data_IF_114936630137
#
_entry.id   IF_114936630137
#
_cell.length_a   1.000
_cell.length_b   1.000
_cell.length_c   1.000
_cell.angle_alpha   90.00
_cell.angle_beta   90.00
_cell.angle_gamma   90.00
#
_symmetry.space_group_name_H-M   'P 1'
#
loop_
_entity.id
_entity.type
_entity.pdbx_description
1 polymer ?
#
# COMPACT_ATOMS: atom_id res chain seq x y z
N UNK A 1 -35.05 23.25 -49.75
CA UNK A 1 -34.86 22.11 -48.65
C UNK A 1 -33.91 22.21 -47.78
N UNK A 2 -33.51 21.70 -46.83
CA UNK A 2 -34.48 21.82 -45.21
C UNK A 2 -33.20 21.58 -44.26
N UNK A 3 -33.46 21.95 -42.87
CA UNK A 3 -32.68 22.65 -42.02
C UNK A 3 -32.00 21.15 -41.24
N UNK A 4 -30.42 21.80 -40.94
CA UNK A 4 -29.81 21.59 -39.25
C UNK A 4 -28.87 22.20 -38.96
N UNK A 5 -28.88 23.47 -38.14
CA UNK A 5 -29.22 23.61 -37.08
C UNK A 5 -28.94 22.80 -36.03
N UNK A 6 -27.91 23.63 -35.10
CA UNK A 6 -27.49 23.05 -34.07
C UNK A 6 -26.22 22.41 -34.07
N UNK A 7 -25.02 23.42 -33.75
CA UNK A 7 -24.20 22.97 -32.64
C UNK A 7 -23.97 23.15 -31.26
N UNK A 8 -24.21 22.51 -30.35
CA UNK A 8 -24.22 22.96 -29.02
C UNK A 8 -22.36 22.72 -28.67
N UNK A 9 -21.88 23.98 -28.31
CA UNK A 9 -21.00 23.93 -27.38
C UNK A 9 -21.19 24.02 -26.09
N UNK A 10 -21.09 22.87 -25.70
CA UNK A 10 -21.16 22.98 -24.23
C UNK A 10 -19.95 24.04 -23.70
N UNK A 11 -20.30 25.14 -22.78
CA UNK A 11 -19.34 26.58 -21.74
C UNK A 11 -19.73 25.79 -21.15
N UNK A 12 -18.63 24.70 -20.69
CA UNK A 12 -18.09 24.87 -19.14
C UNK A 12 -17.34 25.91 -18.47
N UNK A 13 -18.67 26.71 -17.39
CA UNK A 13 -18.00 28.12 -17.12
C UNK A 13 -17.49 27.34 -16.03
N UNK A 14 -16.38 28.48 -15.10
CA UNK A 14 -15.30 27.80 -14.05
C UNK A 14 -16.30 28.25 -13.14
N UNK A 15 -16.39 27.55 -11.69
CA UNK A 15 -16.83 27.31 -10.74
C UNK A 15 -16.01 26.87 -9.62
N UNK A 16 -15.15 28.28 -9.03
CA UNK A 16 -14.38 28.16 -7.58
C UNK A 16 -15.31 28.49 -6.83
N UNK A 17 -15.79 26.89 -5.95
CA UNK A 17 -16.40 27.20 -4.68
C UNK A 17 -15.63 26.62 -3.71
N UNK A 18 -14.22 27.01 -3.04
CA UNK A 18 -13.76 27.45 -1.75
C UNK A 18 -14.32 26.37 -0.40
N UNK A 19 -13.52 25.71 -0.99
CA UNK A 19 -13.68 25.19 0.40
C UNK A 19 -12.57 24.86 0.88
N UNK A 20 -10.94 25.15 0.90
CA UNK A 20 -9.54 24.99 1.58
C UNK A 20 -9.90 24.59 2.89
N UNK A 21 -9.90 22.90 3.13
CA UNK A 21 -9.69 22.29 4.75
C UNK A 21 -8.37 21.35 3.69
N UNK A 22 -7.33 21.96 3.64
CA UNK A 22 -5.47 21.98 3.56
C UNK A 22 -5.97 22.12 5.12
N UNK A 23 -5.85 20.70 6.23
CA UNK A 23 -5.51 20.92 7.44
C UNK A 23 -4.06 20.23 7.13
N UNK A 24 -3.45 22.21 7.17
CA UNK A 24 -1.97 21.95 8.28
C UNK A 24 -1.84 20.94 8.92
N UNK A 25 -1.48 19.92 9.13
CA UNK A 25 -0.84 18.99 9.70
C UNK A 25 -0.10 19.28 10.28
N UNK A 26 0.11 20.68 11.01
CA UNK A 26 1.13 21.28 11.74
C UNK A 26 0.38 21.27 13.41
N UNK A 27 0.87 20.72 14.44
CA UNK A 27 0.65 21.30 15.35
C UNK A 27 -0.09 19.79 16.44
N UNK A 28 0.66 19.35 17.08
CA UNK A 28 1.02 18.96 18.24
C UNK A 28 1.40 17.80 19.00
N UNK A 29 2.95 17.29 18.47
CA UNK A 29 3.10 16.11 19.44
C UNK A 29 4.10 16.79 20.25
N UNK A 30 3.65 17.23 20.81
CA UNK A 30 4.73 17.30 22.70
C UNK A 30 4.52 15.69 22.96
N UNK A 31 5.86 15.13 23.15
CA UNK A 31 6.10 13.87 23.49
C UNK A 31 7.69 14.15 23.59
N UNK A 32 8.75 14.52 24.53
CA UNK A 32 9.92 14.71 24.19
C UNK A 32 10.67 13.49 24.48
N UNK A 33 11.25 12.82 23.06
CA UNK A 33 12.13 11.84 22.43
C UNK A 33 13.30 13.04 22.33
N UNK A 34 14.08 13.20 22.88
CA UNK A 34 15.67 14.15 22.59
C UNK A 34 16.55 13.16 21.39
N UNK A 35 15.97 13.27 20.30
CA UNK A 35 16.94 12.35 19.26
C UNK A 35 18.07 13.27 19.17
N UNK A 36 19.44 13.50 19.91
CA UNK A 36 20.80 14.18 19.86
C UNK A 36 21.47 13.05 18.82
N UNK A 37 21.92 13.80 17.98
CA UNK A 37 23.13 13.25 17.31
C UNK A 37 23.14 13.16 15.30
N UNK A 38 23.97 13.26 14.64
CA UNK A 38 24.22 13.49 13.58
C UNK A 38 24.00 12.12 12.50
N UNK A 39 24.06 10.86 13.55
CA UNK A 39 23.84 9.62 12.95
C UNK A 39 22.38 9.11 12.98
N UNK A 40 21.23 9.71 12.57
CA UNK A 40 19.78 9.06 12.23
C UNK A 40 19.19 9.13 11.32
N UNK A 41 20.13 7.69 10.69
CA UNK A 41 19.97 6.18 10.19
C UNK A 41 19.57 5.22 11.61
N UNK A 42 18.69 5.55 12.29
CA UNK A 42 18.74 5.01 13.18
C UNK A 42 17.15 3.85 12.99
N UNK A 43 17.56 2.86 12.73
CA UNK A 43 17.33 1.09 12.63
C UNK A 43 15.82 1.53 12.16
N UNK A 44 15.39 2.23 11.24
CA UNK A 44 14.13 2.34 10.78
C UNK A 44 13.29 0.96 11.02
N UNK A 45 13.89 -0.29 10.34
CA UNK A 45 13.59 -1.69 10.57
C UNK A 45 12.64 -2.28 11.98
N UNK A 46 13.67 -1.57 13.15
CA UNK A 46 13.80 -1.75 14.60
C UNK A 46 12.16 -1.00 14.87
N UNK A 47 12.49 0.06 14.34
CA UNK A 47 11.36 1.23 14.77
C UNK A 47 9.74 0.72 14.02
N UNK A 48 9.98 0.34 12.96
CA UNK A 48 8.59 -0.02 12.43
C UNK A 48 8.23 -1.33 13.42
N UNK A 49 8.88 -2.53 13.59
CA UNK A 49 8.97 -3.59 14.23
C UNK A 49 8.39 -3.63 15.78
N UNK A 50 8.34 -2.34 16.39
CA UNK A 50 8.43 -2.14 17.72
C UNK A 50 6.46 -2.19 17.94
N UNK A 51 5.77 -3.34 18.65
CA UNK A 51 4.79 -3.67 19.31
C UNK A 51 4.03 -2.40 19.34
N UNK A 52 4.27 -0.79 19.98
CA UNK A 52 3.43 -0.01 20.14
C UNK A 52 3.32 0.93 18.56
N UNK A 53 4.02 0.76 17.79
CA UNK A 53 4.01 1.59 16.18
C UNK A 53 2.96 0.66 15.32
N UNK A 54 3.35 -0.52 15.60
CA UNK A 54 2.40 -1.44 14.91
C UNK A 54 0.48 -2.06 15.56
N UNK A 55 0.54 -1.49 17.06
CA UNK A 55 -0.90 -1.27 17.09
C UNK A 55 -1.09 0.00 16.86
N UNK A 56 -0.52 0.83 16.50
CA UNK A 56 -0.99 2.12 16.34
C UNK A 56 -1.57 2.08 14.67
N UNK A 57 -0.51 2.14 13.90
CA UNK A 57 -0.50 1.31 12.41
C UNK A 57 -2.07 0.48 11.91
N UNK A 58 -1.48 -0.52 13.46
CA UNK A 58 -3.01 -1.14 12.91
C UNK A 58 -4.60 -0.43 13.00
N UNK A 59 -4.62 0.09 14.10
CA UNK A 59 -5.71 1.12 14.33
C UNK A 59 -5.71 2.18 13.46
N UNK A 60 -4.82 2.89 12.89
CA UNK A 60 -4.82 4.22 12.11
C UNK A 60 -5.80 3.52 10.66
N UNK A 61 -4.97 2.23 10.37
CA UNK A 61 -5.78 1.48 8.93
C UNK A 61 -7.25 1.29 9.03
N UNK A 62 -7.20 0.95 10.38
CA UNK A 62 -8.58 0.63 10.13
C UNK A 62 -9.04 -1.54 9.86
N UNK A 63 -9.72 -1.39 9.98
CA UNK A 63 -10.72 -3.13 9.80
C UNK A 63 -11.94 -2.94 8.50
N UNK A 64 -12.04 -3.35 7.26
CA UNK A 64 -13.41 -2.81 6.93
C UNK A 64 -12.98 -4.51 5.53
N UNK A 65 -13.84 -5.14 6.14
CA UNK A 65 -14.28 -6.56 5.49
C UNK A 65 -14.83 -6.15 3.95
N UNK A 66 -15.14 -4.82 3.83
CA UNK A 66 -15.79 -5.19 1.99
C UNK A 66 -14.64 -4.49 1.46
N UNK A 67 -13.78 -3.86 1.47
CA UNK A 67 -12.78 -3.55 1.28
C UNK A 67 -11.72 -4.27 0.93
N UNK A 68 -10.77 -5.19 1.58
CA UNK A 68 -10.57 -5.90 2.26
C UNK A 68 -10.17 -7.56 1.33
N UNK A 69 -11.84 -8.13 0.55
CA UNK A 69 -12.61 -8.83 0.36
C UNK A 69 -13.03 -8.26 -0.87
N UNK A 70 -12.52 -7.40 -1.32
CA UNK A 70 -13.29 -6.38 -2.91
C UNK A 70 -13.01 -7.40 -3.65
N UNK A 71 -14.25 -7.80 -4.69
CA UNK A 71 -14.38 -8.14 -6.02
C UNK A 71 -13.16 -7.82 -6.95
N UNK A 72 -12.22 -8.62 -7.33
CA UNK A 72 -10.94 -7.84 -8.33
C UNK A 72 -11.79 -8.71 -9.74
N UNK A 73 -11.82 -8.04 -11.06
CA UNK A 73 -12.15 -8.47 -12.51
C UNK A 73 -11.33 -9.23 -12.65
N UNK A 74 -11.63 -10.92 -13.31
CA UNK A 74 -10.96 -11.96 -13.28
C UNK A 74 -11.87 -12.56 -14.77
N UNK A 75 -10.47 -12.51 -15.73
CA UNK A 75 -10.85 -12.99 -16.97
C UNK A 75 -11.45 -14.44 -17.01
N UNK A 76 -11.73 -15.25 -15.79
CA UNK A 76 -12.53 -16.30 -15.73
C UNK A 76 -13.60 -16.18 -14.46
N UNK A 77 -14.12 -16.31 -14.35
CA UNK A 77 -15.15 -15.91 -13.16
C UNK A 77 -15.77 -17.34 -12.61
N UNK A 78 -15.34 -18.21 -11.56
CA UNK A 78 -16.29 -19.00 -10.96
C UNK A 78 -17.69 -19.02 -10.41
N UNK A 79 -18.45 -19.74 -10.48
CA UNK A 79 -19.59 -19.48 -9.72
C UNK A 79 -19.78 -19.56 -8.47
N UNK A 80 -20.78 -18.90 -8.00
CA UNK A 80 -20.92 -18.81 -6.41
C UNK A 80 -21.77 -20.01 -5.70
N UNK A 81 -20.70 -20.30 -5.05
CA UNK A 81 -21.15 -21.65 -4.24
C UNK A 81 -22.15 -21.09 -3.25
N UNK A 82 -23.16 -21.69 -2.93
CA UNK A 82 -24.45 -20.89 -1.64
C UNK A 82 -24.02 -22.55 -1.05
N UNK A 83 -24.43 -21.77 0.31
CA UNK A 83 -24.33 -23.38 1.36
C UNK A 83 -25.29 -22.97 2.54
N UNK A 84 -26.07 -23.58 3.02
CA UNK A 84 -26.75 -23.44 4.04
C UNK A 84 -25.82 -23.96 5.77
N UNK A 85 -26.16 -23.21 6.53
CA UNK A 85 -25.46 -23.25 7.82
C UNK A 85 -25.56 -23.13 8.94
N UNK A 86 -25.59 -23.55 10.11
CA UNK A 86 -25.82 -23.51 10.96
C UNK A 86 -25.19 -22.36 11.72
N UNK A 87 -25.68 -21.22 13.22
CA UNK A 87 -24.92 -20.04 13.43
C UNK A 87 -23.43 -20.88 14.20
N UNK A 88 -23.48 -21.98 14.23
CA UNK A 88 -22.39 -22.01 15.05
C UNK A 88 -20.99 -22.50 13.78
N UNK A 89 -21.46 -22.79 12.70
CA UNK A 89 -20.70 -22.86 11.20
C UNK A 89 -20.31 -21.34 11.19
N UNK A 90 -21.36 -21.10 10.84
CA UNK A 90 -21.32 -19.22 10.26
C UNK A 90 -20.31 -18.42 11.01
N UNK A 91 -20.89 -18.41 12.81
CA UNK A 91 -19.94 -18.26 13.62
C UNK A 91 -18.01 -18.24 13.79
N UNK A 92 -17.79 -19.79 13.28
CA UNK A 92 -16.69 -20.04 13.04
C UNK A 92 -15.88 -19.47 11.88
N UNK A 93 -16.74 -19.80 10.57
CA UNK A 93 -16.03 -19.48 9.28
C UNK A 93 -16.26 -17.80 9.53
N UNK A 94 -17.00 -17.06 9.92
CA UNK A 94 -16.76 -15.74 9.86
C UNK A 94 -15.52 -15.06 10.65
N UNK A 95 -15.27 -16.05 11.83
CA UNK A 95 -13.40 -16.26 12.98
C UNK A 95 -12.49 -16.19 11.93
N UNK A 96 -12.70 -16.98 11.22
CA UNK A 96 -11.84 -17.53 9.90
C UNK A 96 -11.42 -16.35 9.06
N UNK A 97 -12.08 -16.18 8.48
CA UNK A 97 -12.47 -14.92 7.25
C UNK A 97 -11.88 -13.97 8.39
N UNK A 98 -11.95 -13.55 9.37
CA UNK A 98 -11.42 -12.23 10.12
C UNK A 98 -9.82 -12.63 9.94
N UNK A 99 -9.26 -13.63 10.53
CA UNK A 99 -7.84 -14.25 10.45
C UNK A 99 -7.07 -13.86 9.56
N UNK A 100 -7.47 -14.47 8.37
CA UNK A 100 -7.48 -14.76 7.11
C UNK A 100 -7.39 -12.97 6.65
N UNK A 101 -8.15 -11.86 6.85
CA UNK A 101 -8.16 -10.47 6.80
C UNK A 101 -7.23 -9.77 7.71
N UNK A 102 -6.93 -10.49 8.74
CA UNK A 102 -5.90 -9.88 9.38
C UNK A 102 -4.71 -10.02 8.45
N UNK A 103 -4.37 -11.41 8.53
CA UNK A 103 -3.11 -11.58 7.28
C UNK A 103 -2.46 -11.25 6.09
N UNK A 104 -3.90 -10.58 5.40
CA UNK A 104 -4.57 -9.70 4.05
C UNK A 104 -3.83 -8.59 4.24
N UNK A 105 -4.05 -7.83 5.60
CA UNK A 105 -3.59 -6.54 6.02
C UNK A 105 -2.83 -6.41 6.39
N UNK A 106 -1.77 -7.67 6.74
CA UNK A 106 -0.24 -7.26 7.55
C UNK A 106 0.35 -6.32 6.87
N UNK A 107 1.06 -5.62 7.05
CA UNK A 107 2.05 -4.79 6.50
C UNK A 107 3.18 -5.05 6.07
N UNK A 108 3.99 -4.97 5.07
CA UNK A 108 5.08 -5.44 4.85
C UNK A 108 6.03 -4.69 5.71
N UNK A 109 7.79 -5.36 6.03
CA UNK A 109 8.33 -4.56 7.08
C UNK A 109 9.23 -3.50 6.24
N UNK A 110 9.52 -2.06 6.88
CA UNK A 110 10.11 -1.21 6.43
C UNK A 110 11.86 -1.08 6.29
N UNK A 111 12.44 -1.58 5.01
CA UNK A 111 13.78 -1.86 5.08
C UNK A 111 14.26 -0.35 4.77
N UNK A 112 15.80 0.15 5.16
CA UNK A 112 16.43 1.07 4.59
C UNK A 112 16.87 0.39 2.91
N UNK A 113 17.18 1.77 1.94
CA UNK A 113 17.25 1.53 0.82
C UNK A 113 19.04 0.11 0.67
N UNK A 114 18.84 -0.87 -0.45
CA UNK A 114 19.70 -1.41 -0.31
C UNK A 114 20.89 -0.82 -0.82
N UNK A 115 22.35 -0.89 -0.57
CA UNK A 115 23.48 -0.34 -0.86
C UNK A 115 23.78 -1.11 -2.26
N UNK A 116 24.19 -0.29 -3.38
CA UNK A 116 24.75 -1.14 -4.54
C UNK A 116 26.18 -1.20 -4.16
N UNK A 117 27.06 -2.31 -3.47
CA UNK A 117 28.19 -2.83 -3.26
C UNK A 117 28.54 -4.25 -4.27
N UNK A 118 28.63 -3.80 -5.53
CA UNK A 118 28.92 -5.03 -6.03
C UNK A 118 30.05 -5.66 -5.64
N UNK A 119 30.09 -6.89 -5.41
CA UNK A 119 31.51 -7.46 -4.91
C UNK A 119 31.99 -8.66 -6.22
N UNK A 120 33.19 -8.71 -6.20
CA UNK A 120 34.07 -8.87 -8.05
C UNK A 120 34.34 -10.47 -7.54
N UNK A 121 33.90 -11.44 -7.86
CA UNK A 121 34.16 -13.06 -7.00
C UNK A 121 35.40 -13.48 -7.78
N UNK A 122 35.53 -13.17 -9.17
CA UNK A 122 37.06 -13.53 -9.39
C UNK A 122 36.98 -12.42 -10.95
N UNK A 123 38.38 -12.53 -11.23
CA UNK A 123 39.00 -11.23 -12.18
C UNK A 123 40.16 -12.14 -12.93
N UNK A 124 39.68 -12.46 -14.42
CA UNK A 124 40.10 -13.08 -15.25
C UNK A 124 40.21 -12.02 -16.08
N UNK A 125 41.76 -11.43 -16.29
CA UNK A 125 42.33 -10.50 -17.64
C UNK A 125 42.49 -11.22 -18.92
N UNK A 126 42.67 -12.47 -18.86
CA UNK A 126 42.43 -13.07 -20.04
C UNK A 126 41.25 -13.40 -21.15
N UNK A 127 40.48 -12.96 -20.49
CA UNK A 127 38.74 -13.40 -21.33
C UNK A 127 38.53 -11.46 -21.45
N UNK A 128 39.25 -10.96 -20.86
CA UNK A 128 39.07 -9.19 -21.71
C UNK A 128 38.96 -8.95 -23.05
N UNK A 129 37.94 -8.70 -23.59
CA UNK A 129 37.48 -8.17 -25.15
C UNK A 129 37.93 -9.41 -25.73
N UNK A 130 37.34 -10.46 -25.43
CA UNK A 130 36.85 -11.97 -26.01
C UNK A 130 35.07 -11.79 -26.44
N UNK A 131 34.69 -11.20 -25.73
CA UNK A 131 33.35 -11.54 -25.53
C UNK A 131 32.47 -9.97 -25.51
N UNK A 132 31.33 -9.38 -26.29
CA UNK A 132 30.66 -8.26 -26.54
C UNK A 132 29.75 -8.25 -25.49
N UNK A 133 29.08 -9.38 -25.06
CA UNK A 133 28.18 -9.37 -24.07
C UNK A 133 28.53 -9.57 -22.92
N UNK A 134 27.64 -9.06 -21.56
CA UNK A 134 27.67 -10.05 -20.75
C UNK A 134 27.07 -10.98 -20.61
N UNK A 135 27.66 -12.37 -20.31
CA UNK A 135 27.58 -13.33 -20.49
C UNK A 135 27.89 -13.99 -22.00
#
# INVERSE_FOLDING_TARGET
MNTNRFSHAIKRTPNHSSSVSALVWNRLCHSNHTIDGPNSDKDIERIFLRPRVQTLLKRLIGFDDQKVFAAKPRLTSHANEVRFMTDNELNLRLEMSRKKAAEKIAMPPVLAPKEDNPRVLSFDPEIQGYIDSKF
#
